data_IF_131118188094
#
_entry.id   IF_131118188094
#
_cell.length_a   1.000
_cell.length_b   1.000
_cell.length_c   1.000
_cell.angle_alpha   90.00
_cell.angle_beta   90.00
_cell.angle_gamma   90.00
#
_symmetry.space_group_name_H-M   'P 1'
#
loop_
_entity.id
_entity.type
_entity.pdbx_description
1 polymer ?
#
# COMPACT_ATOMS: atom_id res chain seq x y z
N UNK A 1 6.26 26.74 -10.23
CA UNK A 1 5.24 26.04 -9.44
C UNK A 1 4.88 25.07 -10.60
N UNK A 2 5.07 25.06 -11.62
CA UNK A 2 5.06 24.02 -12.63
C UNK A 2 5.78 22.54 -12.61
N UNK A 3 6.86 22.92 -12.09
CA UNK A 3 8.06 21.76 -12.41
C UNK A 3 8.07 20.47 -11.98
N UNK A 4 7.26 20.54 -10.54
CA UNK A 4 7.10 19.19 -9.74
C UNK A 4 5.30 18.32 -10.10
N UNK A 5 4.63 18.94 -10.86
CA UNK A 5 3.53 18.70 -11.30
C UNK A 5 3.58 17.36 -11.86
N UNK A 6 3.98 17.39 -13.22
CA UNK A 6 4.54 15.82 -13.76
C UNK A 6 4.95 14.66 -12.74
N UNK A 7 5.82 14.85 -12.55
CA UNK A 7 5.97 13.84 -11.54
C UNK A 7 4.94 13.55 -10.34
N UNK A 8 4.39 14.45 -10.04
CA UNK A 8 2.97 14.51 -8.82
C UNK A 8 1.76 13.30 -10.07
N UNK A 9 1.76 13.21 -11.10
CA UNK A 9 0.84 13.15 -11.58
C UNK A 9 1.50 11.73 -12.22
N UNK A 10 2.33 11.64 -12.92
CA UNK A 10 2.82 10.51 -13.55
C UNK A 10 3.13 9.55 -12.74
N UNK A 11 3.55 9.61 -11.92
CA UNK A 11 4.56 8.32 -10.71
C UNK A 11 2.87 7.67 -9.81
N UNK A 12 1.83 8.52 -9.21
CA UNK A 12 1.01 7.75 -8.88
C UNK A 12 -0.16 7.15 -10.06
N UNK A 13 -0.30 7.77 -11.41
CA UNK A 13 -1.13 6.89 -12.57
C UNK A 13 -0.18 5.48 -13.09
N UNK A 14 1.04 5.33 -12.47
CA UNK A 14 1.55 4.21 -13.27
C UNK A 14 1.44 3.24 -11.35
N UNK A 15 1.38 3.80 -10.53
CA UNK A 15 0.65 2.57 -8.99
C UNK A 15 -0.52 2.54 -9.63
N UNK A 16 -1.56 3.49 -10.06
CA UNK A 16 -2.78 2.86 -10.01
C UNK A 16 -3.13 2.24 -11.01
N UNK A 17 -2.33 1.94 -12.47
CA UNK A 17 -2.31 1.29 -13.80
C UNK A 17 -1.78 -0.38 -13.01
N UNK A 18 -0.71 -0.14 -12.45
CA UNK A 18 -0.24 -1.76 -12.29
C UNK A 18 -0.94 -2.09 -10.87
N UNK A 19 -1.67 -1.54 -9.91
CA UNK A 19 -2.18 -2.29 -9.18
C UNK A 19 -3.66 -2.78 -9.28
N UNK A 20 -4.28 -2.06 -10.29
CA UNK A 20 -4.93 -2.05 -10.89
C UNK A 20 -5.17 -3.09 -11.70
N UNK A 21 -4.43 -3.46 -12.74
CA UNK A 21 -4.31 -4.53 -13.65
C UNK A 21 -3.52 -5.55 -13.11
N UNK A 22 -2.81 -5.66 -11.79
CA UNK A 22 -3.01 -7.08 -10.89
C UNK A 22 -4.21 -7.54 -10.50
N UNK A 23 -4.65 -6.78 -9.94
CA UNK A 23 -6.16 -7.15 -9.26
C UNK A 23 -6.89 -7.30 -10.03
N UNK A 24 -7.04 -6.89 -11.50
CA UNK A 24 -8.42 -7.30 -12.52
C UNK A 24 -8.17 -8.82 -12.95
N UNK A 25 -6.74 -8.86 -13.34
CA UNK A 25 -5.67 -10.18 -13.99
C UNK A 25 -5.53 -11.61 -12.60
N UNK A 26 -5.66 -11.12 -11.39
CA UNK A 26 -5.68 -11.97 -10.90
C UNK A 26 -7.28 -12.31 -10.67
N UNK A 27 -8.22 -12.16 -10.78
CA UNK A 27 -9.33 -12.50 -10.63
C UNK A 27 -9.78 -13.62 -11.76
N UNK A 28 -8.99 -13.85 -13.05
CA UNK A 28 -8.92 -14.85 -13.87
C UNK A 28 -8.82 -16.28 -13.32
N UNK A 29 -8.30 -16.24 -11.99
CA UNK A 29 -8.46 -17.45 -11.35
C UNK A 29 -9.34 -17.83 -10.58
N UNK A 30 -9.56 -19.56 -11.04
CA UNK A 30 -10.37 -20.07 -9.59
C UNK A 30 -9.98 -21.06 -8.75
N UNK A 31 -10.93 -21.06 -7.79
CA UNK A 31 -10.37 -22.15 -7.05
C UNK A 31 -11.44 -23.07 -6.64
N UNK A 32 -11.03 -24.26 -6.63
CA UNK A 32 -12.53 -25.43 -6.22
C UNK A 32 -13.16 -25.30 -5.08
N UNK A 33 -11.91 -25.14 -4.19
CA UNK A 33 -12.85 -24.77 -2.50
C UNK A 33 -12.81 -23.70 -2.30
N UNK A 34 -14.10 -23.37 -1.78
CA UNK A 34 -14.79 -22.10 -1.32
C UNK A 34 -13.59 -20.77 -0.22
N UNK A 35 -13.28 -22.03 0.62
CA UNK A 35 -12.60 -21.35 1.54
C UNK A 35 -10.94 -20.04 0.95
N UNK A 36 -10.17 -21.26 0.37
CA UNK A 36 -9.39 -20.46 -0.59
C UNK A 36 -10.04 -19.73 -1.46
N UNK A 37 -11.01 -19.90 -2.64
CA UNK A 37 -11.36 -18.88 -3.61
C UNK A 37 -11.69 -17.37 -2.33
N UNK A 38 -12.31 -17.73 -1.23
CA UNK A 38 -12.23 -16.74 -0.77
C UNK A 38 -11.26 -16.12 -0.19
N UNK A 39 -9.76 -16.87 0.05
CA UNK A 39 -8.81 -16.07 0.66
C UNK A 39 -8.03 -15.22 -0.32
N UNK A 40 -8.44 -16.10 -1.77
CA UNK A 40 -7.60 -15.52 -2.65
C UNK A 40 -8.27 -14.09 -3.24
N UNK A 41 -10.20 -13.94 -2.85
CA UNK A 41 -10.92 -12.63 -3.31
C UNK A 41 -10.40 -11.40 -2.22
N UNK A 42 -10.08 -12.32 -0.88
CA UNK A 42 -9.41 -11.00 0.05
C UNK A 42 -7.99 -10.18 -0.64
N UNK A 43 -6.82 -10.97 -0.91
CA UNK A 43 -5.78 -10.65 -1.92
C UNK A 43 -6.16 -10.28 -3.02
N UNK A 44 -7.19 -9.95 -4.28
CA UNK A 44 -7.24 -9.06 -5.09
C UNK A 44 -8.38 -8.20 -4.57
N UNK A 45 -9.01 -8.25 -3.39
CA UNK A 45 -9.95 -6.84 -2.82
C UNK A 45 -8.24 -5.69 -2.58
N UNK A 46 -6.81 -6.38 -1.84
CA UNK A 46 -6.43 -5.68 -1.99
C UNK A 46 -5.74 -4.39 -2.71
N UNK A 47 -5.16 -5.48 -3.59
CA UNK A 47 -5.14 -4.63 -5.27
C UNK A 47 -6.24 -3.79 -5.59
N UNK A 48 -7.17 -4.34 -5.50
CA UNK A 48 -8.02 -3.33 -6.30
C UNK A 48 -8.67 -2.08 -5.16
N UNK A 49 -8.68 -1.64 -4.13
CA UNK A 49 -8.84 -1.27 -3.07
C UNK A 49 -7.35 -0.01 -2.99
N UNK A 50 -6.26 -0.57 -3.17
CA UNK A 50 -5.22 0.12 -2.99
C UNK A 50 -5.06 1.13 -4.87
N UNK A 51 -5.43 0.30 -5.58
CA UNK A 51 -5.73 1.43 -7.13
C UNK A 51 -6.55 2.45 -7.31
N UNK A 52 -7.59 1.94 -5.78
CA UNK A 52 -9.02 3.05 -5.63
C UNK A 52 -8.21 4.03 -5.06
N UNK A 53 -7.51 3.54 -3.44
CA UNK A 53 -7.08 4.64 -2.63
C UNK A 53 -5.54 5.43 -3.39
N UNK A 54 -5.24 4.99 -4.42
CA UNK A 54 -4.27 5.99 -5.26
C UNK A 54 -4.84 6.53 -6.40
N UNK A 55 -6.16 6.30 -6.80
CA UNK A 55 -6.56 7.05 -7.56
C UNK A 55 -7.51 8.27 -7.21
N UNK A 56 -7.65 8.16 -5.72
CA UNK A 56 -8.23 9.11 -5.40
C UNK A 56 -7.17 10.22 -4.82
N UNK A 57 -6.20 9.77 -4.57
CA UNK A 57 -5.01 10.60 -4.15
C UNK A 57 -4.56 11.66 -5.56
N UNK A 58 -4.84 10.68 -6.54
CA UNK A 58 -4.50 11.27 -7.95
C UNK A 58 -5.28 11.98 -8.42
N UNK A 59 -6.50 12.03 -7.86
CA UNK A 59 -7.71 12.83 -8.46
C UNK A 59 -7.55 14.57 -7.22
N UNK A 60 -7.52 14.17 -6.17
CA UNK A 60 -7.07 15.16 -5.17
C UNK A 60 -5.80 16.21 -6.00
N UNK A 61 -4.65 14.97 -6.26
CA UNK A 61 -3.63 16.10 -7.34
C UNK A 61 -4.18 16.93 -8.04
N UNK A 62 -4.88 16.61 -8.84
CA UNK A 62 -5.43 16.64 -10.17
C UNK A 62 -6.42 17.89 -10.45
N UNK A 63 -7.21 17.91 -9.31
CA UNK A 63 -8.44 19.01 -8.75
C UNK A 63 -7.64 20.47 -8.34
N UNK A 64 -6.61 19.92 -7.33
CA UNK A 64 -5.77 21.14 -6.97
C UNK A 64 -4.87 21.63 -8.01
N UNK A 65 -4.38 21.11 -9.10
CA UNK A 65 -3.94 22.05 -9.81
C UNK A 65 -4.41 22.31 -10.72
N UNK A 66 -5.98 22.31 -10.94
CA UNK A 66 -7.00 22.70 -11.70
C UNK A 66 -7.40 24.02 -10.79
N UNK A 67 -6.84 24.54 -10.00
CA UNK A 67 -7.83 25.58 -8.87
C UNK A 67 -8.72 25.51 -8.39
N UNK A 68 -8.93 24.34 -7.96
CA UNK A 68 -10.27 23.66 -7.34
C UNK A 68 -9.66 23.48 -5.33
N UNK A 69 -9.52 24.46 -5.25
CA UNK A 69 -9.57 24.32 -3.78
C UNK A 69 -9.90 24.37 -2.40
N UNK A 70 -11.57 23.62 -2.47
CA UNK A 70 -12.30 23.02 -1.90
C UNK A 70 -11.96 22.08 -0.80
N UNK A 71 -11.55 22.61 0.29
CA UNK A 71 -10.78 22.20 1.55
C UNK A 71 -11.71 21.02 2.12
N UNK A 72 -12.80 20.88 1.67
CA UNK A 72 -14.25 20.32 1.99
C UNK A 72 -14.02 18.57 1.36
N UNK A 73 -13.79 18.95 0.14
CA UNK A 73 -13.60 17.80 -1.41
C UNK A 73 -12.28 17.15 -0.72
N UNK A 74 -11.28 18.02 -0.56
CA UNK A 74 -9.94 17.58 -0.35
C UNK A 74 -10.03 16.37 0.81
N UNK A 75 -10.57 17.25 2.01
CA UNK A 75 -10.87 16.40 3.17
C UNK A 75 -11.23 15.07 2.91
N UNK A 76 -12.55 14.84 2.42
CA UNK A 76 -13.28 14.06 1.57
C UNK A 76 -12.60 12.93 1.33
N UNK A 77 -11.60 13.09 -0.17
CA UNK A 77 -10.75 12.70 -0.63
C UNK A 77 -9.66 11.79 0.04
N UNK A 78 -8.89 12.57 0.66
CA UNK A 78 -7.88 12.17 1.90
C UNK A 78 -7.97 11.15 2.63
N UNK A 79 -9.47 11.36 3.36
CA UNK A 79 -9.85 10.46 4.31
C UNK A 79 -10.56 9.24 3.66
N UNK A 80 -10.95 9.40 2.34
CA UNK A 80 -11.53 8.00 1.74
C UNK A 80 -10.79 7.43 1.25
N UNK A 81 -9.35 8.13 0.72
CA UNK A 81 -8.15 7.64 0.05
C UNK A 81 -7.62 6.69 1.77
N UNK A 82 -7.30 6.82 2.62
CA UNK A 82 -7.05 6.56 3.81
C UNK A 82 -8.13 5.60 4.25
N UNK A 83 -9.07 5.35 3.90
CA UNK A 83 -10.41 4.22 4.52
C UNK A 83 -9.81 2.94 3.52
N UNK A 84 -9.96 3.45 2.23
CA UNK A 84 -9.24 2.53 1.21
C UNK A 84 -8.15 1.48 1.79
N UNK A 85 -6.94 2.81 1.80
CA UNK A 85 -5.75 1.43 2.34
C UNK A 85 -5.91 1.03 3.64
N UNK A 86 -6.61 1.36 4.26
CA UNK A 86 -7.00 0.42 5.62
C UNK A 86 -8.20 -0.70 5.52
N UNK A 87 -8.42 -0.94 4.53
CA UNK A 87 -9.71 -1.86 3.92
C UNK A 87 -8.83 -2.42 3.20
N UNK A 88 -8.19 -1.69 2.23
CA UNK A 88 -7.21 -2.77 1.44
C UNK A 88 -5.98 -3.74 2.07
N UNK A 89 -5.11 -3.25 3.15
CA UNK A 89 -4.76 -3.89 4.25
C UNK A 89 -5.61 -5.23 5.17
N UNK A 90 -6.57 -4.80 5.57
CA UNK A 90 -7.73 -5.62 6.07
C UNK A 90 -7.78 -7.13 5.00
N UNK A 91 -8.27 -6.54 3.83
CA UNK A 91 -7.78 -7.48 2.43
C UNK A 91 -6.76 -8.65 2.77
N UNK A 92 -5.45 -7.90 2.50
CA UNK A 92 -3.97 -8.71 2.32
C UNK A 92 -3.71 -9.40 3.65
N UNK A 93 -4.27 -8.47 4.94
CA UNK A 93 -3.75 -9.76 6.34
C UNK A 93 -4.86 -10.59 6.44
N UNK A 94 -5.94 -10.48 6.21
CA UNK A 94 -6.82 -11.52 6.14
C UNK A 94 -6.45 -12.76 5.01
N UNK A 95 -5.90 -12.48 4.30
CA UNK A 95 -5.53 -13.66 3.21
C UNK A 95 -4.34 -14.26 3.60
N UNK A 96 -3.28 -13.32 4.39
CA UNK A 96 -1.78 -13.68 4.60
C UNK A 96 -1.85 -15.00 5.51
N UNK A 97 -3.24 -14.39 6.72
CA UNK A 97 -3.19 -14.98 7.96
C UNK A 97 -4.10 -16.56 7.79
N UNK A 98 -4.89 -16.51 6.88
CA UNK A 98 -5.82 -17.65 6.23
C UNK A 98 -4.50 -18.47 5.48
N UNK A 99 -4.06 -17.96 4.91
CA UNK A 99 -2.79 -18.86 4.15
C UNK A 99 -1.67 -19.43 5.17
N UNK A 100 -1.41 -18.39 6.58
CA UNK A 100 -0.70 -19.12 7.64
C UNK A 100 -1.22 -20.45 8.41
N UNK A 101 -2.22 -19.58 9.12
CA UNK A 101 -3.35 -20.63 10.09
C UNK A 101 -4.21 -21.66 9.32
N UNK A 102 -4.74 -21.25 8.20
CA UNK A 102 -6.18 -22.14 7.41
C UNK A 102 -7.30 -21.40 8.50
N UNK A 103 -7.08 -20.56 9.41
CA UNK A 103 -8.02 -20.59 10.08
C UNK A 103 -9.08 -18.74 9.33
N UNK A 104 -10.14 -18.66 9.53
CA UNK A 104 -10.75 -17.38 9.08
C UNK A 104 -11.53 -16.56 10.03
N UNK A 105 -11.45 -17.10 11.24
CA UNK A 105 -11.84 -16.51 12.43
C UNK A 105 -11.27 -14.71 12.82
N UNK A 106 -9.63 -15.15 12.58
CA UNK A 106 -8.76 -13.99 13.00
C UNK A 106 -8.82 -12.76 11.58
N UNK A 107 -9.34 -12.98 10.22
CA UNK A 107 -9.74 -11.87 9.75
C UNK A 107 -11.06 -10.96 10.48
N UNK A 108 -11.75 -11.74 11.31
CA UNK A 108 -13.01 -10.71 11.60
C UNK A 108 -12.36 -9.60 13.22
N UNK A 109 -11.01 -10.64 13.87
CA UNK A 109 -10.51 -9.73 14.67
C UNK A 109 -9.90 -8.72 14.31
N UNK A 110 -9.16 -8.86 12.92
CA UNK A 110 -8.34 -7.79 12.42
C UNK A 110 -9.81 -7.02 11.75
N UNK A 111 -10.74 -7.34 11.13
CA UNK A 111 -12.17 -6.00 10.59
C UNK A 111 -12.21 -5.18 12.05
N UNK A 112 -12.28 -5.64 12.80
CA UNK A 112 -12.64 -5.10 14.40
C UNK A 112 -11.43 -3.91 14.43
N UNK A 113 -10.20 -4.25 14.12
CA UNK A 113 -9.15 -3.50 14.36
C UNK A 113 -8.89 -2.25 13.63
N UNK A 114 -9.12 -2.62 12.57
CA UNK A 114 -9.24 -1.93 11.32
C UNK A 114 -10.14 -0.38 11.14
N UNK A 115 -11.50 -1.31 12.16
CA UNK A 115 -12.55 -0.24 12.12
C UNK A 115 -12.12 0.81 13.09
N UNK A 116 -11.78 0.20 14.40
CA UNK A 116 -11.72 0.90 15.40
C UNK A 116 -10.12 2.08 14.91
N UNK A 117 -8.86 1.95 14.31
CA UNK A 117 -7.91 2.32 13.32
C UNK A 117 -8.94 3.55 12.96
N UNK A 118 -9.62 3.26 11.59
CA UNK A 118 -10.38 4.00 10.48
C UNK A 118 -11.61 5.28 11.55
N UNK A 119 -12.08 4.84 12.64
CA UNK A 119 -12.67 5.50 13.63
C UNK A 119 -11.64 6.71 14.08
N UNK A 120 -10.66 6.06 14.66
CA UNK A 120 -9.22 6.84 15.43
C UNK A 120 -8.40 7.77 14.26
N UNK A 121 -8.89 7.68 12.78
CA UNK A 121 -7.74 8.60 12.42
C UNK A 121 -8.69 9.77 11.46
N UNK A 122 -10.15 9.47 11.97
CA UNK A 122 -11.27 10.37 11.27
C UNK A 122 -11.38 11.21 12.60
N UNK A 123 -11.23 10.80 13.97
CA UNK A 123 -11.18 11.54 15.44
C UNK A 123 -10.03 12.46 14.82
N UNK A 124 -8.65 11.92 14.88
CA UNK A 124 -7.42 12.51 14.82
C UNK A 124 -7.69 14.05 13.78
N UNK A 125 -7.74 13.17 12.89
CA UNK A 125 -7.98 14.77 11.49
C UNK A 125 -8.97 15.74 11.87
N UNK A 126 -10.22 15.24 12.70
CA UNK A 126 -11.45 16.47 12.70
C UNK A 126 -10.66 17.30 14.25
N UNK A 127 -10.10 16.52 14.61
CA UNK A 127 -9.27 16.98 16.49
C UNK A 127 -8.18 17.82 16.00
N UNK A 128 -7.83 17.91 14.71
CA UNK A 128 -6.38 18.64 14.57
C UNK A 128 -6.82 19.99 13.96
N UNK A 129 -8.30 19.88 13.62
CA UNK A 129 -8.96 21.60 13.04
C UNK A 129 -8.37 21.51 11.14
N UNK A 130 -8.96 21.03 10.29
CA UNK A 130 -8.45 21.09 9.29
C UNK A 130 -8.77 22.98 8.81
N UNK A 131 -7.58 23.21 8.05
CA UNK A 131 -7.89 24.90 7.36
C UNK A 131 -7.54 25.04 6.35
N UNK A 132 -6.62 24.82 5.49
CA UNK A 132 -6.32 24.79 4.29
C UNK A 132 -5.86 23.56 3.19
N UNK A 133 -6.16 23.24 2.46
CA UNK A 133 -4.93 22.10 1.57
C UNK A 133 -4.34 23.12 0.45
N UNK A 134 -3.27 22.43 0.40
CA UNK A 134 -2.25 23.11 -0.56
C UNK A 134 -1.34 21.84 -1.05
N UNK A 135 -1.02 22.11 -2.32
CA UNK A 135 -0.01 21.39 -3.92
C UNK A 135 1.46 21.36 -3.13
N UNK A 136 2.00 20.05 -2.58
CA UNK A 136 2.97 19.72 -2.57
C UNK A 136 3.78 19.22 -3.62
N UNK A 137 5.00 19.02 -3.58
CA UNK A 137 5.75 18.60 -4.79
C UNK A 137 5.32 17.35 -5.28
N UNK A 138 4.69 16.25 -3.99
CA UNK A 138 4.54 14.95 -4.82
C UNK A 138 3.13 14.52 -3.99
N UNK A 139 2.08 15.57 -3.52
CA UNK A 139 0.76 15.10 -3.51
C UNK A 139 -0.19 16.54 -3.07
N UNK A 140 -1.23 16.30 -2.45
CA UNK A 140 -1.79 17.46 -1.36
C UNK A 140 -1.35 17.25 -0.07
N UNK A 141 -1.23 18.07 0.44
CA UNK A 141 -1.33 18.43 1.82
C UNK A 141 -2.60 19.16 2.55
N UNK A 142 -3.17 19.06 3.44
CA UNK A 142 -4.03 19.32 4.79
C UNK A 142 -3.19 20.37 5.73
N UNK A 143 -3.25 21.48 5.78
CA UNK A 143 -2.74 21.96 7.18
C UNK A 143 -3.69 22.10 8.24
N UNK A 144 -3.24 21.90 9.41
CA UNK A 144 -4.41 21.49 10.22
C UNK A 144 -3.76 22.83 11.58
N UNK A 145 -5.14 23.00 12.45
CA UNK A 145 -4.79 24.41 13.44
C UNK A 145 -3.84 23.83 14.38
N UNK A 146 -3.77 22.85 14.88
CA UNK A 146 -3.43 22.14 15.97
C UNK A 146 -2.31 20.87 15.67
N UNK A 147 -1.28 21.50 15.95
CA UNK A 147 -0.30 20.43 16.03
C UNK A 147 -0.28 19.27 17.00
N UNK A 148 0.33 18.12 17.14
CA UNK A 148 0.34 16.83 17.94
C UNK A 148 1.44 17.19 18.66
N UNK A 149 1.57 17.15 20.18
CA UNK A 149 2.81 17.55 20.98
C UNK A 149 3.95 16.30 20.43
N UNK A 150 5.19 16.46 20.47
CA UNK A 150 5.73 15.73 19.99
C UNK A 150 5.89 14.29 20.53
N UNK A 151 5.66 14.04 21.62
CA UNK A 151 5.27 12.37 22.41
C UNK A 151 4.33 11.68 21.79
N UNK A 152 3.14 12.76 21.22
CA UNK A 152 2.36 12.05 20.78
C UNK A 152 2.53 11.75 19.24
N UNK A 153 3.04 12.87 18.64
CA UNK A 153 3.35 12.65 17.35
C UNK A 153 4.28 11.02 17.18
N UNK A 154 4.97 11.20 18.11
CA UNK A 154 6.02 9.85 17.86
C UNK A 154 5.33 8.19 18.22
N UNK A 155 4.49 8.63 19.60
CA UNK A 155 3.11 7.75 19.79
C UNK A 155 2.96 7.39 18.43
N UNK A 156 1.79 7.73 17.84
CA UNK A 156 1.07 7.63 16.65
C UNK A 156 2.19 6.82 15.43
N UNK A 157 3.06 7.97 15.33
CA UNK A 157 3.56 7.31 13.97
C UNK A 157 4.23 5.86 14.19
N UNK A 158 5.12 5.83 15.57
CA UNK A 158 5.22 4.25 15.84
C UNK A 158 3.81 3.15 16.06
N UNK A 159 2.38 3.59 16.65
CA UNK A 159 1.53 3.14 16.43
C UNK A 159 1.06 2.86 14.55
N UNK A 160 0.94 3.58 13.47
CA UNK A 160 0.92 3.65 12.41
C UNK A 160 1.94 2.43 11.53
N UNK A 161 3.33 2.62 12.14
CA UNK A 161 4.30 2.08 11.47
C UNK A 161 3.74 0.00 12.02
N UNK A 162 3.56 0.31 13.29
CA UNK A 162 3.45 -0.89 13.78
C UNK A 162 2.05 -1.40 13.44
N UNK A 163 0.84 -1.15 13.01
CA UNK A 163 -0.26 -1.28 12.88
C UNK A 163 -0.57 -1.40 11.03
N UNK A 164 0.35 -0.64 10.41
CA UNK A 164 0.28 -0.40 9.05
C UNK A 164 1.35 -1.27 8.29
N UNK A 165 2.67 -1.23 8.58
CA UNK A 165 3.94 -1.04 8.20
C UNK A 165 4.44 -2.38 8.23
N UNK A 166 4.43 -2.88 9.69
CA UNK A 166 4.54 -4.34 10.35
C UNK A 166 4.07 -5.46 9.85
N UNK A 167 3.06 -5.35 10.35
CA UNK A 167 1.83 -7.14 9.82
C UNK A 167 2.29 -7.51 8.65
N UNK A 168 2.18 -6.49 7.83
CA UNK A 168 2.51 -7.34 6.00
C UNK A 168 3.83 -7.44 5.93
N UNK A 169 4.92 -6.77 6.27
CA UNK A 169 6.26 -6.84 6.42
C UNK A 169 6.61 -7.88 6.76
N UNK A 170 6.30 -8.41 8.32
CA UNK A 170 6.52 -9.90 8.70
C UNK A 170 5.88 -10.80 8.20
N UNK A 171 4.95 -10.52 7.55
CA UNK A 171 3.76 -11.58 6.70
C UNK A 171 4.92 -12.03 5.33
N UNK A 172 5.06 -10.78 4.66
CA UNK A 172 6.24 -11.26 3.78
C UNK A 172 7.63 -11.73 3.62
N UNK A 173 7.92 -11.42 4.93
CA UNK A 173 9.34 -11.95 5.35
C UNK A 173 9.08 -13.36 6.09
N UNK A 174 8.31 -13.86 6.14
CA UNK A 174 7.83 -15.19 6.82
C UNK A 174 7.62 -16.03 5.30
N UNK A 175 6.90 -15.37 4.10
CA UNK A 175 6.37 -15.97 2.76
C UNK A 175 7.77 -16.40 2.38
N UNK A 176 8.91 -15.15 2.51
CA UNK A 176 10.45 -15.59 2.38
C UNK A 176 10.83 -16.82 2.19
N UNK A 177 10.90 -16.63 3.82
CA UNK A 177 11.56 -18.32 4.32
C UNK A 177 10.61 -19.39 4.09
N UNK A 178 9.30 -19.14 3.74
CA UNK A 178 8.79 -20.51 3.60
C UNK A 178 9.29 -20.73 1.85
N UNK A 179 9.15 -19.98 0.84
CA UNK A 179 9.72 -20.03 -0.51
C UNK A 179 11.14 -21.09 -0.46
N UNK A 180 12.02 -20.76 1.04
CA UNK A 180 13.38 -21.30 0.82
C UNK A 180 12.82 -23.02 1.01
N UNK A 181 11.63 -23.92 1.17
CA UNK A 181 11.52 -24.87 1.63
C UNK A 181 10.25 -25.69 0.23
N UNK A 182 10.18 -24.47 -1.06
CA UNK A 182 9.42 -24.69 -2.08
C UNK A 182 10.53 -25.56 -2.97
N UNK A 183 10.16 -26.90 -3.45
CA UNK A 183 11.33 -27.61 -4.03
C UNK A 183 10.76 -27.06 -5.55
N UNK A 184 9.51 -26.49 -6.38
CA UNK A 184 9.44 -26.44 -7.52
C UNK A 184 9.65 -25.28 -8.33
N UNK A 185 10.58 -25.04 -9.09
CA UNK A 185 11.52 -23.59 -9.24
C UNK A 185 10.26 -22.21 -9.48
N UNK A 186 9.26 -22.71 -10.37
CA UNK A 186 8.37 -21.62 -10.83
C UNK A 186 7.53 -20.83 -9.34
N UNK A 187 6.83 -21.73 -8.44
CA UNK A 187 6.47 -21.26 -7.64
C UNK A 187 7.32 -20.31 -6.45
N UNK A 188 8.48 -21.11 -6.39
CA UNK A 188 9.59 -20.51 -5.10
C UNK A 188 10.07 -18.89 -5.81
N UNK A 189 10.00 -18.80 -7.22
CA UNK A 189 10.62 -17.43 -7.95
C UNK A 189 9.58 -16.36 -7.45
N UNK A 190 8.49 -16.67 -7.65
CA UNK A 190 7.43 -16.42 -7.56
C UNK A 190 6.99 -16.01 -6.18
N UNK A 191 7.04 -16.95 -5.56
CA UNK A 191 6.75 -16.73 -4.09
C UNK A 191 8.09 -15.38 -3.45
N UNK A 192 9.40 -15.37 -3.72
CA UNK A 192 10.37 -14.76 -3.14
C UNK A 192 10.06 -13.49 -4.24
N UNK A 193 10.13 -12.99 -5.18
CA UNK A 193 9.74 -12.10 -6.08
C UNK A 193 8.70 -11.26 -4.95
N UNK A 194 7.13 -11.75 -5.08
CA UNK A 194 6.30 -11.21 -4.23
C UNK A 194 6.48 -10.71 -3.03
N UNK A 195 7.19 -11.94 -2.28
CA UNK A 195 7.70 -11.40 -1.24
C UNK A 195 8.40 -10.08 -0.75
N UNK A 196 9.76 -9.62 -1.45
CA UNK A 196 10.44 -8.95 -1.47
C UNK A 196 9.66 -8.10 -2.02
N UNK A 197 9.11 -7.19 -3.04
CA UNK A 197 8.12 -6.46 -3.39
C UNK A 197 7.33 -5.99 -2.24
N UNK A 198 6.24 -6.48 -1.73
CA UNK A 198 6.02 -6.36 -0.19
C UNK A 198 6.91 -5.73 0.65
N UNK A 199 7.89 -6.45 1.16
CA UNK A 199 9.12 -6.18 2.12
C UNK A 199 9.66 -4.91 1.71
N UNK A 200 9.93 -4.30 0.38
CA UNK A 200 10.15 -2.72 0.18
C UNK A 200 8.75 -1.96 -0.21
N UNK A 201 7.65 -2.33 -0.12
CA UNK A 201 6.20 -1.27 -0.25
C UNK A 201 6.24 -0.68 1.28
N UNK A 202 6.14 -1.83 1.98
CA UNK A 202 5.60 -1.40 3.10
C UNK A 202 6.91 -1.25 4.28
N UNK A 203 8.09 -1.82 4.06
CA UNK A 203 9.16 -1.66 5.00
C UNK A 203 10.02 -0.10 4.53
N UNK A 204 10.10 0.20 3.27
CA UNK A 204 10.38 1.69 3.00
C UNK A 204 9.64 2.52 3.28
N UNK A 205 7.96 2.57 2.92
CA UNK A 205 7.11 3.63 2.99
C UNK A 205 6.56 4.04 4.50
N UNK A 206 6.63 3.01 5.17
CA UNK A 206 6.36 2.96 6.58
C UNK A 206 6.94 2.56 7.74
N UNK A 207 8.26 1.37 7.25
CA UNK A 207 8.98 1.32 8.63
C UNK A 207 9.93 2.05 8.61
N UNK A 208 11.06 2.28 7.50
CA UNK A 208 12.19 3.09 7.16
C UNK A 208 12.05 4.36 8.00
N UNK A 209 10.71 5.56 7.61
CA UNK A 209 10.74 6.70 8.43
C UNK A 209 10.66 6.63 9.77
N UNK A 210 9.74 5.76 10.21
CA UNK A 210 10.03 5.38 12.41
C UNK A 210 11.49 5.17 12.58
N UNK A 211 12.12 4.61 11.68
CA UNK A 211 13.62 3.94 12.07
C UNK A 211 14.52 5.59 12.40
N UNK A 212 14.14 5.88 11.39
CA UNK A 212 14.81 7.19 10.90
C UNK A 212 14.67 8.34 12.05
N UNK A 213 13.43 8.49 12.56
CA UNK A 213 13.16 9.28 13.26
C UNK A 213 14.32 9.53 14.07
N UNK A 214 14.65 8.55 15.20
CA UNK A 214 15.71 8.41 16.33
C UNK A 214 17.33 9.19 16.02
N UNK A 215 17.48 9.22 14.83
CA UNK A 215 18.73 9.58 13.88
C UNK A 215 18.12 11.46 13.30
N UNK A 216 17.31 11.82 13.33
CA UNK A 216 16.97 13.01 12.63
C UNK A 216 17.18 13.18 11.23
N UNK A 217 17.30 11.71 10.61
CA UNK A 217 17.52 11.70 9.58
C UNK A 217 16.20 12.51 8.52
N UNK A 218 15.90 12.97 7.67
CA UNK A 218 14.90 13.54 6.95
C UNK A 218 14.39 13.08 6.10
N UNK A 219 13.40 12.87 5.84
CA UNK A 219 12.39 11.52 4.78
C UNK A 219 11.48 12.28 3.95
N UNK A 220 11.52 13.61 4.07
CA UNK A 220 10.49 14.55 3.16
C UNK A 220 11.67 15.39 2.17
N UNK A 221 12.66 14.75 2.24
CA UNK A 221 13.30 15.50 0.96
C UNK A 221 12.88 15.03 -0.33
N UNK A 222 13.52 16.30 -1.47
CA UNK A 222 13.01 15.54 -2.61
C UNK A 222 13.80 13.75 -3.28
N UNK A 223 14.70 13.95 -3.21
CA UNK A 223 15.55 12.78 -3.64
C UNK A 223 15.09 11.29 -2.99
N UNK A 224 14.95 11.51 -1.17
CA UNK A 224 14.21 10.71 -0.87
C UNK A 224 12.56 10.10 -1.40
N UNK A 225 12.05 11.23 -1.50
CA UNK A 225 10.73 11.00 -2.12
C UNK A 225 10.61 10.80 -3.39
N UNK A 226 11.46 10.78 -3.86
CA UNK A 226 11.47 10.50 -5.63
C UNK A 226 11.94 8.75 -5.48
N UNK A 227 12.90 8.73 -4.67
CA UNK A 227 14.09 7.24 -4.23
C UNK A 227 12.55 6.39 -4.22
N UNK A 228 12.29 6.69 -3.26
CA UNK A 228 11.12 5.64 -2.33
C UNK A 228 9.78 5.05 -3.33
N UNK A 229 9.43 6.23 -3.99
CA UNK A 229 8.62 6.09 -4.88
C UNK A 229 8.78 5.20 -6.13
N UNK A 230 10.18 5.39 -7.20
CA UNK A 230 10.57 4.71 -7.60
C UNK A 230 10.55 3.36 -7.50
N UNK A 231 11.46 2.95 -6.13
CA UNK A 231 11.90 1.74 -5.31
C UNK A 231 10.21 1.52 -5.62
N UNK A 232 9.27 2.43 -5.01
CA UNK A 232 7.84 1.29 -4.53
C UNK A 232 7.00 0.88 -6.26
N UNK A 233 7.24 1.56 -7.44
CA UNK A 233 6.92 1.15 -8.71
C UNK A 233 7.69 0.02 -9.46
N UNK A 234 9.12 -0.29 -8.90
CA UNK A 234 9.41 -1.26 -9.90
C UNK A 234 9.60 -2.38 -8.82
N UNK A 235 8.86 -2.55 -7.78
CA UNK A 235 8.60 -3.74 -6.85
C UNK A 235 7.00 -4.07 -7.12
N UNK A 236 5.86 -3.09 -7.19
CA UNK A 236 4.81 -3.30 -8.52
C UNK A 236 4.84 -4.01 -9.64
N UNK A 237 6.25 -3.53 -10.61
CA UNK A 237 6.33 -4.12 -11.86
C UNK A 237 6.87 -5.65 -11.52
N UNK A 238 7.53 -5.68 -10.55
CA UNK A 238 8.73 -6.98 -10.45
C UNK A 238 7.05 -8.10 -9.83
N UNK A 239 6.28 -7.63 -8.87
CA UNK A 239 5.65 -8.12 -8.48
C UNK A 239 4.01 -8.77 -9.50
N UNK A 240 3.58 -7.39 -10.72
CA UNK A 240 2.94 -7.85 -11.90
C UNK A 240 3.88 -9.23 -12.52
N UNK A 241 5.00 -9.20 -12.58
CA UNK A 241 5.81 -10.16 -13.53
C UNK A 241 6.44 -11.35 -12.99
N UNK A 242 5.99 -11.84 -11.72
CA UNK A 242 6.17 -12.86 -11.05
C UNK A 242 4.81 -13.40 -10.97
N UNK A 243 3.35 -12.90 -11.11
CA UNK A 243 2.16 -13.53 -11.87
C UNK A 243 2.30 -13.79 -13.03
N UNK A 244 2.62 -12.95 -13.92
CA UNK A 244 2.15 -12.60 -15.18
C UNK A 244 3.58 -12.48 -15.98
N UNK A 245 4.74 -13.52 -16.20
CA UNK A 245 5.87 -12.76 -16.77
C UNK A 245 6.25 -13.08 -17.86
N UNK A 246 5.80 -11.32 -18.79
CA UNK A 246 6.51 -11.68 -20.20
C UNK A 246 7.26 -12.56 -21.09
N UNK A 247 6.87 -12.37 -21.92
CA UNK A 247 7.77 -14.17 -22.69
C UNK A 247 9.71 -14.09 -22.52
N UNK A 248 9.80 -13.04 -22.47
CA UNK A 248 11.64 -13.12 -22.68
C UNK A 248 11.78 -13.78 -20.91
N UNK A 249 10.92 -13.21 -19.95
CA UNK A 249 11.40 -13.33 -18.73
C UNK A 249 11.25 -15.35 -18.45
N UNK A 250 9.83 -15.79 -19.16
CA UNK A 250 8.81 -16.80 -18.87
C UNK A 250 10.78 -17.86 -19.84
N UNK A 251 11.61 -17.29 -20.49
CA UNK A 251 12.74 -18.35 -21.59
C UNK A 251 13.57 -18.16 -20.66
N UNK A 252 14.25 -16.73 -20.58
CA UNK A 252 15.30 -16.95 -19.11
C UNK A 252 15.27 -17.60 -17.74
N UNK A 253 13.96 -17.57 -17.41
CA UNK A 253 13.57 -18.35 -16.04
C UNK A 253 12.99 -19.30 -15.51
N UNK A 254 13.04 -20.02 -16.88
CA UNK A 254 11.65 -21.53 -17.05
C UNK A 254 10.65 -21.11 -16.09
N UNK A 255 9.98 -19.77 -16.15
CA UNK A 255 8.72 -19.80 -15.47
C UNK A 255 7.32 -19.86 -16.08
N UNK A 256 6.60 -20.54 -15.41
CA UNK A 256 5.34 -21.14 -16.59
C UNK A 256 4.08 -20.10 -15.65
N UNK A 257 3.33 -19.41 -16.62
CA UNK A 257 2.12 -18.44 -16.66
C UNK A 257 1.37 -18.90 -15.24
N UNK A 258 0.58 -17.82 -14.52
CA UNK A 258 -0.17 -18.94 -13.50
C UNK A 258 -1.98 -18.79 -14.58
N UNK A 259 -1.73 -20.08 -14.50
CA UNK A 259 -3.65 -20.25 -15.55
C UNK A 259 -4.46 -20.01 -14.05
#
# INVERSE_FOLDING_TARGET
>A
MSDNLIPALVIPSISVFLCLLIGVRLGEKTYPDAADGRAWWHYRLWWLLTAAGALVGLLAIALLALGVNNLWLHLFLSTGGSIFVLVALWGLLSYLLYVYSGRHRLGTVLAVMYAAMILSVLYITFWLGPVSVRLDAWGTAINFENTLAPNVLLIYSLSLALLLGLPPFLAAAGFFVLSLRVKEHSPKLRARVVSLGLMFLFGVAYILPVLFLPFNIQTDTPLWQFGTRLLGQLALLAIYWAYFPPVFLQKAFKIDPLV
#
